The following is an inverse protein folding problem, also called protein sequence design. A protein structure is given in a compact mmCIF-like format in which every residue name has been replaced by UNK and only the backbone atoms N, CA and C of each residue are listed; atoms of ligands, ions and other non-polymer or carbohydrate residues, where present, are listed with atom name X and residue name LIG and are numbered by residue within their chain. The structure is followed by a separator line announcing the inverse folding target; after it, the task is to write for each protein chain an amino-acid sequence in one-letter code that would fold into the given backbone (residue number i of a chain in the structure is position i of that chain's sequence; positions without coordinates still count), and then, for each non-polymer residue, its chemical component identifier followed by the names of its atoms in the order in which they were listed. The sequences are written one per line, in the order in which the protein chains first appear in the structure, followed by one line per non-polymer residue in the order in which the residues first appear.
data_IF_621522923030
#
_entry.id   IF_621522923030
#
_cell.length_a   1.000
_cell.length_b   1.000
_cell.length_c   1.000
_cell.angle_alpha   90.00
_cell.angle_beta   90.00
_cell.angle_gamma   90.00
#
_symmetry.space_group_name_H-M   'P 1'
#
loop_
_entity.id
_entity.type
_entity.pdbx_description
1 polymer ?
#
# COMPACT_ATOMS: atom_id res chain seq x y z
N UNK A 1 -2.76 29.75 -15.41
CA UNK A 1 -1.80 28.71 -15.95
C UNK A 1 -1.13 28.50 -14.75
N UNK A 2 -1.27 27.36 -13.56
CA UNK A 2 -0.45 27.30 -12.68
C UNK A 2 0.43 26.22 -13.37
N UNK A 3 1.94 26.47 -13.32
CA UNK A 3 3.10 25.64 -13.88
C UNK A 3 3.45 25.10 -12.00
N UNK A 4 2.60 24.38 -11.77
CA UNK A 4 3.54 23.13 -10.63
C UNK A 4 4.38 22.74 -11.35
N UNK A 5 5.61 22.98 -11.73
CA UNK A 5 7.12 22.38 -11.80
C UNK A 5 7.03 20.85 -10.68
N UNK A 6 6.79 19.90 -11.53
CA UNK A 6 6.84 18.71 -10.41
C UNK A 6 8.25 18.97 -9.72
N UNK A 7 8.66 19.10 -8.66
CA UNK A 7 10.34 19.37 -8.29
C UNK A 7 9.69 17.52 -7.65
N UNK A 8 10.50 16.73 -8.69
CA UNK A 8 11.00 15.35 -8.12
C UNK A 8 12.09 15.30 -7.24
N UNK A 9 11.30 15.38 -5.90
CA UNK A 9 12.38 15.45 -4.79
C UNK A 9 13.30 13.65 -4.75
N UNK A 10 13.96 13.40 -5.49
CA UNK A 10 14.69 12.13 -5.75
C UNK A 10 15.49 11.49 -4.91
N UNK A 11 15.63 11.10 -3.21
CA UNK A 11 16.41 10.83 -2.55
C UNK A 11 16.74 9.56 -3.03
N UNK A 12 18.19 9.39 -2.89
CA UNK A 12 19.25 8.68 -3.10
C UNK A 12 19.36 7.49 -1.98
N UNK A 13 19.09 6.16 -1.57
CA UNK A 13 19.29 5.81 -0.13
C UNK A 13 20.49 4.57 -0.68
N UNK A 14 21.39 4.33 -0.23
CA UNK A 14 21.98 3.20 0.19
C UNK A 14 22.00 1.99 1.59
N UNK A 15 21.92 0.72 0.61
CA UNK A 15 21.63 -0.03 1.53
C UNK A 15 22.56 -1.10 1.23
N UNK A 16 22.78 -1.93 2.40
CA UNK A 16 23.64 -3.08 2.57
C UNK A 16 22.57 -4.69 2.39
N UNK A 17 22.80 -5.55 1.23
CA UNK A 17 21.58 -6.46 1.08
C UNK A 17 23.18 -7.99 1.06
N UNK A 18 22.63 -9.18 1.29
CA UNK A 18 23.12 -10.29 1.27
C UNK A 18 23.40 -10.71 -0.48
N UNK A 19 24.63 -11.17 -0.92
CA UNK A 19 24.87 -11.02 -2.32
C UNK A 19 23.86 -11.71 -3.25
N UNK A 20 23.11 -13.10 -2.47
CA UNK A 20 22.46 -13.79 -3.12
C UNK A 20 20.98 -12.72 -3.70
N UNK A 21 20.70 -12.02 -2.36
CA UNK A 21 19.78 -11.19 -2.61
C UNK A 21 19.69 -10.47 -3.57
N UNK A 22 20.64 -9.28 -3.94
CA UNK A 22 21.41 -8.46 -4.58
C UNK A 22 21.42 -9.39 -6.31
N UNK A 23 21.79 -10.55 -6.07
CA UNK A 23 21.99 -10.99 -7.21
C UNK A 23 20.49 -10.95 -7.93
N UNK A 24 19.31 -11.81 -7.06
CA UNK A 24 18.61 -11.73 -7.49
C UNK A 24 17.57 -10.68 -7.98
N UNK A 25 17.69 -9.27 -7.06
CA UNK A 25 17.19 -8.09 -7.54
C UNK A 25 17.27 -7.75 -8.48
N UNK A 26 19.17 -7.94 -9.38
CA UNK A 26 19.61 -7.67 -10.01
C UNK A 26 18.73 -8.37 -11.48
N UNK A 27 18.49 -9.45 -11.63
CA UNK A 27 18.55 -10.50 -12.79
C UNK A 27 17.15 -10.02 -12.94
N UNK A 28 16.25 -10.30 -11.83
CA UNK A 28 14.47 -9.32 -11.96
C UNK A 28 14.55 -8.19 -12.29
N UNK A 29 15.04 -7.13 -12.25
CA UNK A 29 15.54 -5.82 -12.69
C UNK A 29 15.22 -5.44 -13.99
N UNK A 30 16.30 -6.47 -14.65
CA UNK A 30 16.29 -6.36 -15.98
C UNK A 30 17.63 -4.88 -16.58
N UNK A 31 18.33 -4.74 -15.30
CA UNK A 31 19.26 -3.52 -15.31
C UNK A 31 18.61 -1.99 -14.72
N UNK A 32 17.50 -2.05 -14.46
CA UNK A 32 16.63 -0.86 -13.78
C UNK A 32 16.47 -1.19 -12.37
N UNK A 33 17.42 -1.59 -11.49
CA UNK A 33 17.01 -1.83 -10.00
C UNK A 33 16.40 -0.59 -9.45
N UNK A 34 16.21 0.75 -9.36
CA UNK A 34 15.29 2.03 -8.98
C UNK A 34 14.20 1.68 -9.40
N UNK A 35 13.70 1.35 -10.57
CA UNK A 35 12.18 1.59 -11.14
C UNK A 35 11.46 0.07 -10.62
N UNK A 36 12.67 -0.86 -10.47
CA UNK A 36 12.54 -2.12 -10.16
C UNK A 36 11.62 -2.05 -8.68
N UNK A 37 12.75 -1.54 -7.77
CA UNK A 37 12.58 -1.21 -6.11
C UNK A 37 11.31 -0.56 -6.48
N UNK A 38 10.84 0.15 -6.97
CA UNK A 38 9.52 1.62 -7.21
C UNK A 38 8.81 0.72 -7.34
N UNK A 39 8.60 -0.37 -8.29
CA UNK A 39 7.41 -0.56 -8.17
C UNK A 39 7.23 -1.84 -7.41
N UNK A 40 8.33 -2.60 -7.30
CA UNK A 40 8.26 -3.21 -5.72
C UNK A 40 7.42 -2.81 -4.24
N UNK A 41 7.92 -1.53 -4.52
CA UNK A 41 7.61 -0.65 -3.00
C UNK A 41 6.09 0.06 -3.00
N UNK A 42 5.89 0.07 -4.31
CA UNK A 42 4.22 0.46 -4.86
C UNK A 42 3.25 -0.72 -4.54
N UNK A 43 3.71 -1.72 -4.56
CA UNK A 43 2.79 -3.30 -4.90
C UNK A 43 2.63 -3.38 -3.40
N UNK A 44 4.21 -3.55 -2.53
CA UNK A 44 3.62 -3.40 -0.95
C UNK A 44 2.87 -2.48 -0.18
N UNK A 45 2.85 -1.19 -0.40
CA UNK A 45 1.86 0.12 0.13
C UNK A 45 0.54 -0.51 -0.58
N UNK A 46 0.29 -1.00 -1.47
CA UNK A 46 -1.31 -1.21 -2.00
C UNK A 46 -1.61 -2.60 -1.28
N UNK A 47 -0.37 -3.50 -1.07
CA UNK A 47 -0.77 -4.54 0.01
C UNK A 47 -1.15 -4.46 1.42
N UNK A 48 -0.09 -3.61 1.85
CA UNK A 48 -0.93 -2.84 3.39
C UNK A 48 -1.80 -2.51 3.52
N UNK A 49 -2.21 -1.55 2.75
CA UNK A 49 -3.67 -0.60 2.54
C UNK A 49 -4.96 -1.74 2.79
N UNK A 50 -4.69 -2.90 1.92
CA UNK A 50 -5.78 -3.76 1.54
C UNK A 50 -6.04 -4.40 3.15
N UNK A 51 -4.93 -4.69 3.97
CA UNK A 51 -5.02 -5.17 5.54
C UNK A 51 -6.01 -4.06 6.22
N UNK A 52 -5.02 -2.89 5.81
CA UNK A 52 -5.96 -2.02 6.96
C UNK A 52 -7.48 -1.89 6.36
N UNK A 53 -7.88 -1.71 4.99
CA UNK A 53 -9.48 -1.57 4.63
C UNK A 53 -9.99 -2.88 5.08
N UNK A 54 -9.45 -4.16 5.20
CA UNK A 54 -10.38 -5.19 5.43
C UNK A 54 -10.46 -5.29 7.03
N UNK A 55 -9.41 -4.62 7.82
CA UNK A 55 -9.39 -4.21 9.01
C UNK A 55 -10.38 -2.96 10.15
N UNK A 56 -10.38 -2.25 8.91
CA UNK A 56 -11.54 -1.59 8.89
C UNK A 56 -13.33 -2.06 8.67
N UNK A 57 -13.12 -2.72 7.19
CA UNK A 57 -14.52 -3.31 7.40
C UNK A 57 -15.16 -4.60 8.71
N UNK A 58 -14.43 -5.17 9.15
CA UNK A 58 -14.41 -6.11 10.34
C UNK A 58 -14.74 -5.70 11.40
N UNK A 59 -13.99 -4.08 11.45
CA UNK A 59 -14.81 -3.25 12.68
C UNK A 59 -16.39 -2.71 12.27
N UNK A 60 -16.51 -1.78 11.37
CA UNK A 60 -17.53 -1.29 10.84
C UNK A 60 -18.64 -2.52 10.87
N UNK A 61 -18.73 -3.78 10.24
CA UNK A 61 -19.38 -5.19 10.58
C UNK A 61 -19.69 -5.02 11.81
N UNK A 62 -18.98 -4.80 12.63
CA UNK A 62 -19.30 -5.40 14.38
C UNK A 62 -20.91 -3.85 14.89
N UNK A 63 -20.30 -2.84 14.57
CA UNK A 63 -21.04 -1.68 14.51
C UNK A 63 -22.30 -1.78 13.77
N UNK A 64 -22.65 -2.11 12.74
CA UNK A 64 -24.03 -2.06 12.02
C UNK A 64 -25.29 -3.27 13.06
N UNK A 65 -24.31 -4.26 13.36
CA UNK A 65 -25.80 -5.39 14.09
C UNK A 65 -26.27 -4.33 15.39
N UNK A 66 -25.40 -4.14 15.79
CA UNK A 66 -25.93 -3.20 16.87
C UNK A 66 -27.08 -2.13 16.71
N UNK A 67 -26.65 -0.72 15.46
CA UNK A 67 -27.57 -0.39 14.95
C UNK A 67 -28.57 -1.00 14.59
N UNK A 68 -28.64 -1.82 13.87
CA UNK A 68 -30.13 -2.85 13.09
C UNK A 68 -30.91 -3.60 14.46
N UNK A 69 -30.16 -3.23 15.70
CA UNK A 69 -31.09 -3.68 16.70
C UNK A 69 -32.02 -2.98 17.42
N UNK A 70 -30.92 -1.89 17.22
CA UNK A 70 -31.71 -0.53 17.62
C UNK A 70 -33.04 0.11 17.24
N UNK A 71 -32.78 0.10 15.24
CA UNK A 71 -33.47 0.72 14.30
C UNK A 71 -34.73 -0.38 14.22
N UNK A 72 -34.34 -1.60 14.30
CA UNK A 72 -35.43 -2.47 13.65
C UNK A 72 -36.92 -3.00 14.19
N UNK A 73 -37.43 -2.15 15.09
CA UNK A 73 -38.73 -2.61 15.78
C UNK A 73 -39.82 -1.42 15.78
N UNK A 74 -39.96 -0.38 14.63
CA UNK A 74 -40.90 0.76 14.80
C UNK A 74 -40.72 1.41 12.84
N UNK A 75 -41.14 0.06 12.44
CA UNK A 75 -41.26 0.15 10.88
C UNK A 75 -42.09 -1.32 10.14
N UNK A 76 -43.63 -1.18 11.47
CA UNK A 76 -44.35 -2.18 10.33
C UNK A 76 -45.59 -1.41 10.72
#
# INVERSE_FOLDING_TARGET
MSMLGCMTTRTRTTVTLPDDLLAHARAASGGNLSAYVENALRAQQLRDAAVAVRAWRERGAGDTDEIADVFGEDVA
#
